data_IF_937614276380
#
_entry.id   IF_937614276380
#
_cell.length_a   1.000
_cell.length_b   1.000
_cell.length_c   1.000
_cell.angle_alpha   90.00
_cell.angle_beta   90.00
_cell.angle_gamma   90.00
#
_symmetry.space_group_name_H-M   'P 1'
#
loop_
_entity.id
_entity.type
_entity.pdbx_description
1 polymer ?
2 polymer ?
3 polymer ?
4 non-polymer ?
5 non-polymer ?
6 non-polymer ?
7 water ?
#
# COMPACT_ATOMS: atom_id res chain seq x y z
N UNK A 1 14.05 14.94 5.40
CA UNK A 1 12.79 15.18 4.72
C UNK A 1 11.61 15.21 5.66
N UNK A 2 10.42 15.33 5.08
CA UNK A 2 9.17 15.25 5.84
C UNK A 2 8.90 13.81 6.23
N UNK A 3 8.02 13.62 7.21
CA UNK A 3 7.67 12.26 7.66
C UNK A 3 6.20 12.16 8.02
N UNK A 4 5.71 10.92 8.08
CA UNK A 4 4.33 10.70 8.47
C UNK A 4 4.18 9.43 9.31
N UNK A 5 3.14 9.38 10.13
CA UNK A 5 2.73 8.13 10.72
C UNK A 5 1.27 7.91 10.35
N UNK A 6 0.94 6.69 9.95
CA UNK A 6 -0.44 6.40 9.54
C UNK A 6 -0.88 5.05 10.07
N UNK A 7 -2.15 4.97 10.45
CA UNK A 7 -2.74 3.67 10.80
C UNK A 7 -3.93 3.40 9.91
N UNK A 8 -4.06 2.13 9.51
CA UNK A 8 -5.09 1.72 8.57
C UNK A 8 -5.87 0.57 9.20
N UNK A 9 -7.19 0.68 9.22
CA UNK A 9 -8.05 -0.34 9.81
C UNK A 9 -9.07 -0.81 8.80
N UNK A 10 -9.24 -2.12 8.69
CA UNK A 10 -10.28 -2.71 7.84
C UNK A 10 -11.09 -3.74 8.62
N UNK A 11 -12.41 -3.64 8.57
CA UNK A 11 -13.29 -4.68 9.12
C UNK A 11 -14.24 -5.17 8.05
N UNK A 12 -14.36 -6.49 7.92
CA UNK A 12 -15.23 -7.08 6.91
C UNK A 12 -16.22 -8.04 7.56
N UNK A 13 -17.51 -7.78 7.41
CA UNK A 13 -18.50 -8.62 8.09
C UNK A 13 -18.61 -10.00 7.45
N UNK A 14 -19.05 -10.97 8.24
CA UNK A 14 -19.10 -12.37 7.83
C UNK A 14 -20.47 -12.92 8.20
N UNK A 15 -21.47 -12.63 7.36
CA UNK A 15 -22.89 -12.93 7.64
C UNK A 15 -23.13 -14.42 7.87
N UNK A 16 -22.32 -15.27 7.26
CA UNK A 16 -22.53 -16.70 7.31
C UNK A 16 -22.27 -17.31 8.68
N UNK A 17 -21.29 -16.75 9.39
CA UNK A 17 -20.91 -17.27 10.69
C UNK A 17 -19.80 -16.43 11.30
N UNK A 18 -19.95 -16.07 12.57
CA UNK A 18 -18.87 -15.45 13.29
C UNK A 18 -18.81 -13.93 13.17
N UNK A 19 -17.67 -13.38 13.57
CA UNK A 19 -17.49 -11.94 13.66
C UNK A 19 -16.67 -11.42 12.49
N UNK A 20 -16.59 -10.08 12.34
CA UNK A 20 -15.84 -9.56 11.20
C UNK A 20 -14.34 -9.88 11.25
N UNK A 21 -13.75 -10.04 10.07
CA UNK A 21 -12.30 -10.04 9.93
C UNK A 21 -11.82 -8.61 10.17
N UNK A 22 -10.84 -8.45 11.05
CA UNK A 22 -10.32 -7.13 11.37
C UNK A 22 -8.81 -7.12 11.21
N UNK A 23 -8.32 -6.19 10.41
CA UNK A 23 -6.89 -6.06 10.17
C UNK A 23 -6.48 -4.61 10.35
N UNK A 24 -5.47 -4.38 11.19
CA UNK A 24 -4.93 -3.05 11.43
C UNK A 24 -3.44 -3.07 11.13
N UNK A 25 -2.94 -2.03 10.48
CA UNK A 25 -1.51 -1.90 10.23
C UNK A 25 -1.08 -0.46 10.53
N UNK A 26 0.14 -0.31 11.03
CA UNK A 26 0.70 1.01 11.26
C UNK A 26 1.96 1.19 10.44
N UNK A 27 2.16 2.40 9.92
CA UNK A 27 3.32 2.77 9.11
C UNK A 27 3.98 4.02 9.65
N UNK A 28 5.31 4.07 9.52
CA UNK A 28 6.02 5.35 9.55
C UNK A 28 6.56 5.51 8.14
N UNK A 29 6.19 6.61 7.49
CA UNK A 29 6.52 6.77 6.07
C UNK A 29 6.10 5.51 5.31
N UNK A 30 7.02 4.89 4.55
CA UNK A 30 6.64 3.70 3.79
C UNK A 30 7.08 2.39 4.44
N UNK A 31 7.21 2.41 5.77
CA UNK A 31 7.68 1.25 6.52
C UNK A 31 6.58 0.78 7.47
N UNK A 32 6.08 -0.43 7.26
CA UNK A 32 5.14 -1.00 8.21
C UNK A 32 5.88 -1.33 9.50
N UNK A 33 5.28 -1.01 10.64
CA UNK A 33 5.95 -1.31 11.91
C UNK A 33 5.13 -2.10 12.93
N UNK A 34 3.80 -2.11 12.77
CA UNK A 34 2.93 -2.93 13.63
C UNK A 34 1.78 -3.49 12.82
N UNK A 35 1.16 -4.54 13.36
CA UNK A 35 -0.05 -5.12 12.76
C UNK A 35 -0.88 -5.81 13.83
N UNK A 36 -2.17 -5.90 13.56
CA UNK A 36 -3.08 -6.76 14.29
C UNK A 36 -3.97 -7.43 13.27
N UNK A 37 -4.10 -8.75 13.39
CA UNK A 37 -4.99 -9.48 12.50
C UNK A 37 -5.84 -10.40 13.37
N UNK A 38 -7.15 -10.21 13.31
CA UNK A 38 -8.07 -11.02 14.10
C UNK A 38 -7.93 -12.51 13.81
N UNK A 39 -7.48 -12.85 12.61
CA UNK A 39 -7.29 -14.26 12.22
C UNK A 39 -6.01 -14.87 12.76
N UNK A 40 -5.10 -14.04 13.25
CA UNK A 40 -3.80 -14.50 13.73
C UNK A 40 -3.89 -15.07 15.14
N UNK A 41 -2.85 -15.77 15.57
CA UNK A 41 -2.91 -16.50 16.84
C UNK A 41 -2.70 -15.63 18.08
N UNK A 42 -1.88 -14.60 17.96
CA UNK A 42 -1.44 -13.82 19.13
C UNK A 42 -2.58 -13.06 19.80
N UNK A 43 -3.50 -12.55 18.99
CA UNK A 43 -4.53 -11.63 19.44
C UNK A 43 -3.91 -10.44 20.13
N UNK A 44 -2.72 -10.06 19.66
CA UNK A 44 -2.02 -8.89 20.16
C UNK A 44 -1.57 -7.98 19.02
N UNK A 45 -1.34 -6.71 19.34
CA UNK A 45 -0.59 -5.89 18.40
C UNK A 45 0.81 -6.48 18.32
N UNK A 46 1.32 -6.63 17.10
CA UNK A 46 2.61 -7.32 16.88
C UNK A 46 3.60 -6.40 16.20
N UNK A 47 4.89 -6.56 16.54
CA UNK A 47 5.94 -5.76 15.87
C UNK A 47 6.19 -6.23 14.43
N UNK A 48 6.53 -5.30 13.56
CA UNK A 48 6.90 -5.65 12.18
C UNK A 48 8.17 -4.91 11.72
N UNK A 49 8.80 -4.20 12.64
CA UNK A 49 10.09 -3.57 12.37
C UNK A 49 11.00 -3.71 13.59
N UNK A 50 12.31 -3.89 13.37
CA UNK A 50 13.18 -4.15 14.51
C UNK A 50 13.16 -3.01 15.52
N UNK A 51 13.04 -1.77 15.05
CA UNK A 51 13.14 -0.63 15.95
C UNK A 51 11.95 -0.45 16.88
N UNK A 52 10.86 -1.18 16.66
CA UNK A 52 9.72 -1.09 17.58
C UNK A 52 9.78 -2.18 18.65
N UNK A 53 10.61 -3.20 18.41
CA UNK A 53 10.65 -4.35 19.32
C UNK A 53 11.10 -3.97 20.74
N UNK A 54 11.88 -2.90 20.83
CA UNK A 54 12.39 -2.41 22.10
C UNK A 54 11.31 -1.83 23.01
N UNK A 55 10.14 -1.53 22.46
CA UNK A 55 9.06 -1.01 23.30
C UNK A 55 8.68 -2.07 24.34
N UNK A 56 8.39 -1.62 25.56
CA UNK A 56 8.16 -2.51 26.68
C UNK A 56 6.75 -3.07 26.79
N UNK A 57 6.52 -3.94 27.78
CA UNK A 57 5.23 -4.61 27.94
C UNK A 57 4.08 -3.63 28.10
N UNK A 58 4.32 -2.49 28.73
CA UNK A 58 3.27 -1.49 28.88
C UNK A 58 2.78 -1.01 27.52
N UNK A 59 3.73 -0.81 26.60
CA UNK A 59 3.41 -0.36 25.25
C UNK A 59 2.54 -1.40 24.55
N UNK A 60 3.02 -2.64 24.50
CA UNK A 60 2.30 -3.68 23.78
C UNK A 60 0.92 -3.95 24.38
N UNK A 61 0.81 -3.87 25.71
CA UNK A 61 -0.49 -4.05 26.35
C UNK A 61 -1.48 -2.98 25.93
N UNK A 62 -1.02 -1.73 25.97
CA UNK A 62 -1.87 -0.60 25.63
C UNK A 62 -2.29 -0.61 24.17
N UNK A 63 -1.33 -0.87 23.29
CA UNK A 63 -1.63 -0.95 21.86
C UNK A 63 -2.66 -2.05 21.58
N UNK A 64 -2.47 -3.21 22.20
CA UNK A 64 -3.38 -4.33 22.05
C UNK A 64 -4.78 -3.97 22.55
N UNK A 65 -4.86 -3.42 23.76
CA UNK A 65 -6.13 -3.02 24.33
C UNK A 65 -6.85 -2.07 23.39
N UNK A 66 -6.14 -1.06 22.90
CA UNK A 66 -6.75 -0.07 22.03
C UNK A 66 -7.19 -0.65 20.69
N UNK A 67 -6.36 -1.48 20.07
CA UNK A 67 -6.70 -2.01 18.76
C UNK A 67 -7.86 -3.01 18.85
N UNK A 68 -7.89 -3.78 19.94
CA UNK A 68 -9.01 -4.73 20.12
C UNK A 68 -10.30 -3.93 20.30
N UNK A 69 -10.20 -2.81 21.03
CA UNK A 69 -11.34 -1.93 21.22
C UNK A 69 -11.82 -1.33 19.89
N UNK A 70 -10.87 -0.94 19.03
CA UNK A 70 -11.18 -0.48 17.67
C UNK A 70 -11.98 -1.55 16.93
N UNK A 71 -11.57 -2.80 17.05
CA UNK A 71 -12.26 -3.87 16.33
C UNK A 71 -13.70 -3.99 16.79
N UNK A 72 -13.95 -3.81 18.08
CA UNK A 72 -15.32 -3.93 18.58
C UNK A 72 -16.15 -2.73 18.14
N UNK A 73 -15.53 -1.54 18.14
CA UNK A 73 -16.24 -0.36 17.65
C UNK A 73 -16.66 -0.56 16.19
N UNK A 74 -15.76 -1.08 15.36
CA UNK A 74 -16.09 -1.37 13.97
C UNK A 74 -17.16 -2.42 13.80
N UNK A 75 -17.13 -3.44 14.65
CA UNK A 75 -18.18 -4.46 14.62
C UNK A 75 -19.56 -3.83 14.85
N UNK A 76 -19.66 -2.99 15.88
CA UNK A 76 -20.92 -2.32 16.16
C UNK A 76 -21.29 -1.41 14.98
N UNK A 77 -20.30 -0.69 14.46
CA UNK A 77 -20.53 0.22 13.33
C UNK A 77 -21.12 -0.51 12.14
N UNK A 78 -20.62 -1.71 11.86
CA UNK A 78 -21.16 -2.47 10.73
C UNK A 78 -22.66 -2.70 10.90
N UNK A 79 -23.07 -3.00 12.13
CA UNK A 79 -24.48 -3.16 12.44
C UNK A 79 -25.25 -1.86 12.25
N UNK A 80 -24.70 -0.77 12.79
CA UNK A 80 -25.34 0.54 12.68
C UNK A 80 -25.52 0.95 11.22
N UNK A 81 -24.49 0.73 10.43
CA UNK A 81 -24.50 1.15 9.02
C UNK A 81 -25.49 0.31 8.23
N UNK A 82 -25.57 -0.98 8.53
CA UNK A 82 -26.57 -1.83 7.90
C UNK A 82 -27.96 -1.21 8.11
N UNK A 83 -28.22 -0.76 9.33
CA UNK A 83 -29.49 -0.13 9.64
C UNK A 83 -29.70 1.19 8.92
N UNK A 84 -28.68 2.05 8.94
CA UNK A 84 -28.76 3.35 8.27
C UNK A 84 -29.15 3.20 6.81
N UNK A 85 -28.59 2.19 6.14
CA UNK A 85 -28.80 1.99 4.71
C UNK A 85 -29.89 0.96 4.40
N UNK A 86 -30.61 0.53 5.43
CA UNK A 86 -31.70 -0.42 5.25
C UNK A 86 -31.25 -1.66 4.47
N UNK A 87 -30.10 -2.20 4.84
CA UNK A 87 -29.54 -3.35 4.14
C UNK A 87 -29.84 -4.68 4.81
N UNK A 88 -29.78 -5.75 4.04
CA UNK A 88 -30.03 -7.09 4.53
C UNK A 88 -28.93 -7.55 5.48
N UNK A 89 -29.24 -8.50 6.36
CA UNK A 89 -28.21 -9.11 7.19
C UNK A 89 -27.42 -10.14 6.40
N UNK A 90 -27.79 -10.35 5.15
CA UNK A 90 -27.23 -11.46 4.37
C UNK A 90 -25.91 -11.16 3.65
N UNK A 91 -25.60 -9.89 3.42
CA UNK A 91 -24.42 -9.54 2.64
C UNK A 91 -23.23 -9.13 3.48
N UNK A 92 -22.03 -9.30 2.94
CA UNK A 92 -20.81 -8.84 3.61
C UNK A 92 -20.61 -7.36 3.30
N UNK A 93 -20.22 -6.61 4.32
CA UNK A 93 -19.90 -5.19 4.14
C UNK A 93 -18.58 -4.84 4.79
N UNK A 94 -18.04 -3.68 4.44
CA UNK A 94 -16.70 -3.30 4.86
C UNK A 94 -16.67 -1.90 5.48
N UNK A 95 -15.97 -1.77 6.62
CA UNK A 95 -15.64 -0.46 7.15
C UNK A 95 -14.13 -0.28 7.06
N UNK A 96 -13.70 0.91 6.66
CA UNK A 96 -12.28 1.23 6.66
C UNK A 96 -12.08 2.55 7.38
N UNK A 97 -10.95 2.66 8.09
CA UNK A 97 -10.63 3.91 8.77
C UNK A 97 -9.13 4.12 8.63
N UNK A 98 -8.73 5.37 8.36
CA UNK A 98 -7.32 5.70 8.26
C UNK A 98 -7.08 7.00 8.97
N UNK A 99 -6.06 7.06 9.78
CA UNK A 99 -5.69 8.36 10.35
C UNK A 99 -4.19 8.50 10.46
N UNK A 100 -3.74 9.72 10.65
CA UNK A 100 -2.31 9.94 10.78
C UNK A 100 -1.90 11.39 10.81
N UNK A 101 -0.61 11.61 10.98
CA UNK A 101 -0.07 12.95 11.08
C UNK A 101 1.19 13.08 10.22
N UNK A 102 1.39 14.27 9.65
CA UNK A 102 2.58 14.57 8.87
C UNK A 102 3.41 15.60 9.63
N UNK A 103 4.72 15.46 9.58
CA UNK A 103 5.62 16.50 10.11
C UNK A 103 6.61 16.92 9.03
N UNK A 104 7.13 18.14 9.16
CA UNK A 104 8.08 18.65 8.19
C UNK A 104 9.50 18.21 8.47
N UNK A 105 10.45 18.76 7.74
CA UNK A 105 11.85 18.39 7.93
C UNK A 105 12.35 18.76 9.33
N UNK A 106 11.66 19.71 9.96
CA UNK A 106 11.98 20.11 11.33
C UNK A 106 11.18 19.31 12.36
N UNK A 107 10.45 18.30 11.88
CA UNK A 107 9.66 17.40 12.73
C UNK A 107 8.52 18.08 13.47
N UNK A 108 8.16 19.28 13.05
CA UNK A 108 7.00 19.95 13.61
C UNK A 108 5.74 19.54 12.84
N UNK A 109 4.60 19.56 13.52
CA UNK A 109 3.31 19.21 12.95
C UNK A 109 3.02 19.98 11.68
N UNK A 110 2.56 19.27 10.65
CA UNK A 110 2.21 19.88 9.37
C UNK A 110 0.70 19.74 9.14
N UNK A 111 0.21 18.51 9.25
CA UNK A 111 -1.22 18.26 9.06
C UNK A 111 -1.68 16.94 9.69
N UNK A 112 -2.98 16.84 9.94
CA UNK A 112 -3.54 15.63 10.49
C UNK A 112 -4.71 15.17 9.64
N UNK A 113 -5.04 13.89 9.72
CA UNK A 113 -6.20 13.38 9.00
C UNK A 113 -6.85 12.21 9.71
N UNK A 114 -8.15 12.04 9.46
CA UNK A 114 -8.90 10.94 10.03
C UNK A 114 -10.13 10.76 9.16
N UNK A 115 -10.15 9.68 8.41
CA UNK A 115 -11.26 9.46 7.50
C UNK A 115 -11.79 8.04 7.59
N UNK A 116 -13.05 7.91 7.22
CA UNK A 116 -13.81 6.70 7.44
C UNK A 116 -14.61 6.40 6.18
N UNK A 117 -14.65 5.13 5.79
CA UNK A 117 -15.38 4.70 4.61
C UNK A 117 -16.26 3.50 4.89
N UNK A 118 -17.38 3.42 4.16
CA UNK A 118 -18.27 2.26 4.21
C UNK A 118 -18.40 1.71 2.80
N UNK A 119 -18.16 0.41 2.67
CA UNK A 119 -18.17 -0.28 1.38
C UNK A 119 -17.38 0.47 0.30
N UNK A 120 -16.24 1.02 0.70
CA UNK A 120 -15.28 1.56 -0.24
C UNK A 120 -15.54 2.97 -0.71
N UNK A 121 -16.55 3.60 -0.12
CA UNK A 121 -16.87 4.98 -0.47
C UNK A 121 -16.70 5.89 0.74
N UNK A 122 -16.26 7.13 0.49
CA UNK A 122 -16.19 8.14 1.55
C UNK A 122 -17.46 8.11 2.38
N UNK A 123 -17.31 8.15 3.70
CA UNK A 123 -18.45 8.24 4.60
C UNK A 123 -18.35 9.54 5.38
N UNK A 124 -17.40 9.61 6.29
CA UNK A 124 -17.16 10.85 7.03
C UNK A 124 -15.67 11.07 7.19
N UNK A 125 -15.24 12.32 7.14
CA UNK A 125 -13.82 12.63 7.26
C UNK A 125 -13.62 13.93 8.03
N UNK A 126 -12.59 13.94 8.86
CA UNK A 126 -12.18 15.17 9.54
C UNK A 126 -11.53 16.13 8.55
N UNK A 127 -12.01 17.38 8.51
CA UNK A 127 -11.39 18.37 7.65
C UNK A 127 -10.01 18.79 8.15
N UNK A 128 -9.25 19.47 7.32
CA UNK A 128 -7.88 19.82 7.67
C UNK A 128 -7.80 20.75 8.87
N UNK A 129 -8.88 21.46 9.18
CA UNK A 129 -8.89 22.30 10.38
C UNK A 129 -8.89 21.48 11.67
N UNK A 130 -9.13 20.17 11.53
CA UNK A 130 -9.22 19.24 12.65
C UNK A 130 -10.34 19.62 13.61
N UNK A 131 -11.35 20.31 13.06
CA UNK A 131 -12.51 20.73 13.86
C UNK A 131 -13.82 20.37 13.19
N UNK A 132 -13.82 20.31 11.86
CA UNK A 132 -15.02 20.20 11.07
C UNK A 132 -15.12 18.82 10.41
N UNK A 133 -16.32 18.47 9.92
CA UNK A 133 -16.56 17.16 9.32
C UNK A 133 -17.14 17.24 7.91
N UNK A 134 -16.60 16.42 7.02
CA UNK A 134 -17.16 16.20 5.70
C UNK A 134 -17.98 14.92 5.75
N UNK A 135 -19.31 15.07 5.66
CA UNK A 135 -20.22 13.93 5.63
C UNK A 135 -20.73 13.76 4.22
N UNK A 136 -20.54 12.57 3.65
CA UNK A 136 -20.80 12.39 2.22
C UNK A 136 -22.27 12.28 1.84
N UNK A 137 -23.08 11.76 2.76
CA UNK A 137 -24.51 11.55 2.52
C UNK A 137 -25.27 11.72 3.82
N UNK A 138 -26.57 11.44 3.81
CA UNK A 138 -27.41 11.75 4.97
C UNK A 138 -27.18 10.80 6.14
N UNK A 139 -26.76 9.57 5.87
CA UNK A 139 -26.38 8.66 6.95
C UNK A 139 -25.18 9.25 7.67
N UNK A 140 -24.16 9.61 6.90
CA UNK A 140 -22.96 10.25 7.44
C UNK A 140 -23.30 11.53 8.19
N UNK A 141 -24.29 12.27 7.71
CA UNK A 141 -24.72 13.47 8.41
C UNK A 141 -25.27 13.13 9.80
N UNK A 142 -26.00 12.02 9.90
CA UNK A 142 -26.47 11.55 11.20
C UNK A 142 -25.27 11.29 12.12
N UNK A 143 -24.29 10.58 11.58
CA UNK A 143 -23.06 10.32 12.32
C UNK A 143 -22.38 11.63 12.72
N UNK A 144 -22.35 12.61 11.82
CA UNK A 144 -21.67 13.87 12.09
C UNK A 144 -22.25 14.55 13.33
N UNK A 145 -23.58 14.60 13.41
CA UNK A 145 -24.22 15.21 14.57
C UNK A 145 -23.93 14.43 15.85
N UNK A 146 -23.91 13.11 15.75
CA UNK A 146 -23.53 12.26 16.87
C UNK A 146 -22.11 12.59 17.32
N UNK A 147 -21.20 12.70 16.35
CA UNK A 147 -19.79 12.96 16.67
C UNK A 147 -19.55 14.36 17.22
N UNK A 148 -20.35 15.32 16.78
CA UNK A 148 -20.30 16.66 17.37
C UNK A 148 -20.66 16.58 18.84
N UNK A 149 -21.79 15.93 19.12
CA UNK A 149 -22.28 15.83 20.49
C UNK A 149 -21.30 15.10 21.41
N UNK A 150 -20.53 14.19 20.84
CA UNK A 150 -19.57 13.38 21.62
C UNK A 150 -18.14 13.95 21.63
N UNK A 151 -17.96 15.15 21.08
CA UNK A 151 -16.67 15.83 21.13
C UNK A 151 -15.55 15.06 20.44
N UNK A 152 -15.92 14.31 19.40
CA UNK A 152 -14.95 13.46 18.71
C UNK A 152 -13.79 14.24 18.07
N UNK A 153 -14.12 15.32 17.35
CA UNK A 153 -13.09 16.11 16.70
C UNK A 153 -12.07 16.67 17.71
N UNK A 154 -12.55 17.13 18.86
CA UNK A 154 -11.63 17.64 19.88
C UNK A 154 -10.60 16.58 20.25
N UNK A 155 -11.07 15.36 20.49
CA UNK A 155 -10.18 14.28 20.89
C UNK A 155 -9.21 13.93 19.78
N UNK A 156 -9.72 13.86 18.55
CA UNK A 156 -8.85 13.54 17.41
C UNK A 156 -7.78 14.61 17.20
N UNK A 157 -8.18 15.87 17.27
CA UNK A 157 -7.25 16.98 17.13
C UNK A 157 -6.13 16.89 18.17
N UNK A 158 -6.49 16.59 19.42
CA UNK A 158 -5.51 16.46 20.49
C UNK A 158 -4.51 15.35 20.19
N UNK A 159 -5.03 14.22 19.73
CA UNK A 159 -4.17 13.08 19.36
C UNK A 159 -3.27 13.42 18.18
N UNK A 160 -3.85 14.01 17.15
CA UNK A 160 -3.11 14.23 15.91
C UNK A 160 -1.97 15.24 16.07
N UNK A 161 -2.20 16.27 16.87
CA UNK A 161 -1.18 17.31 17.08
C UNK A 161 -0.28 16.99 18.26
N UNK A 162 -0.66 16.00 19.06
CA UNK A 162 0.09 15.66 20.27
C UNK A 162 0.71 14.28 20.16
N UNK A 163 0.04 13.30 20.75
CA UNK A 163 0.55 11.93 20.77
C UNK A 163 1.08 11.49 19.42
N UNK A 164 0.31 11.73 18.36
CA UNK A 164 0.71 11.26 17.03
C UNK A 164 2.10 11.78 16.66
N UNK A 165 2.29 13.09 16.78
CA UNK A 165 3.58 13.66 16.37
C UNK A 165 4.70 13.31 17.35
N UNK A 166 4.39 13.28 18.63
CA UNK A 166 5.38 12.98 19.66
C UNK A 166 5.96 11.58 19.48
N UNK A 167 5.07 10.62 19.22
CA UNK A 167 5.51 9.24 19.06
C UNK A 167 6.14 8.99 17.70
N UNK A 168 5.66 9.70 16.68
CA UNK A 168 6.34 9.67 15.38
C UNK A 168 7.80 10.07 15.55
N UNK A 169 8.02 11.16 16.29
CA UNK A 169 9.39 11.63 16.52
C UNK A 169 10.21 10.59 17.28
N UNK A 170 9.59 9.93 18.24
CA UNK A 170 10.24 8.86 18.97
C UNK A 170 10.70 7.75 18.03
N UNK A 171 9.79 7.32 17.16
CA UNK A 171 10.09 6.23 16.23
C UNK A 171 11.20 6.63 15.28
N UNK A 172 11.15 7.86 14.77
CA UNK A 172 12.15 8.35 13.83
C UNK A 172 13.54 8.29 14.44
N UNK A 173 13.64 8.61 15.73
CA UNK A 173 14.92 8.55 16.43
C UNK A 173 15.35 7.11 16.67
N UNK A 174 14.44 6.29 17.17
CA UNK A 174 14.76 4.89 17.48
C UNK A 174 15.11 4.07 16.25
N UNK A 175 14.48 4.37 15.13
CA UNK A 175 14.74 3.67 13.89
C UNK A 175 15.53 4.49 12.90
N UNK A 176 16.33 5.43 13.39
CA UNK A 176 16.99 6.39 12.50
C UNK A 176 17.83 5.75 11.40
N UNK A 177 18.49 4.63 11.73
CA UNK A 177 19.42 4.02 10.80
C UNK A 177 18.74 3.60 9.49
N UNK A 178 17.45 3.32 9.55
CA UNK A 178 16.68 3.05 8.34
C UNK A 178 15.64 4.13 8.01
N UNK A 179 14.90 4.59 9.01
CA UNK A 179 13.81 5.54 8.75
C UNK A 179 14.30 6.90 8.24
N UNK A 180 15.49 7.31 8.66
CA UNK A 180 16.03 8.58 8.23
C UNK A 180 17.07 8.40 7.13
N UNK A 181 17.11 7.22 6.54
CA UNK A 181 18.02 6.93 5.43
C UNK A 181 17.24 6.87 4.13
N UNK A 182 17.73 7.55 3.10
CA UNK A 182 17.15 7.41 1.78
C UNK A 182 17.98 6.42 0.97
N UNK A 183 17.31 5.58 0.20
CA UNK A 183 18.00 4.65 -0.69
C UNK A 183 17.71 5.11 -2.11
N UNK A 184 18.71 5.70 -2.74
CA UNK A 184 18.55 6.18 -4.11
C UNK A 184 18.26 5.02 -5.05
N UNK A 185 17.43 5.26 -6.06
CA UNK A 185 17.12 4.20 -7.03
C UNK A 185 18.37 3.78 -7.79
N UNK A 186 18.56 2.48 -7.93
CA UNK A 186 19.57 1.96 -8.84
C UNK A 186 18.93 1.90 -10.21
N UNK A 187 19.53 2.58 -11.18
CA UNK A 187 18.88 2.75 -12.47
C UNK A 187 19.65 2.13 -13.62
N UNK A 188 18.93 1.57 -14.59
CA UNK A 188 19.56 1.10 -15.82
C UNK A 188 18.52 1.03 -16.92
N UNK A 189 18.99 0.85 -18.15
CA UNK A 189 18.07 0.81 -19.27
C UNK A 189 18.21 -0.51 -20.01
N UNK A 190 17.07 -1.08 -20.38
CA UNK A 190 17.06 -2.29 -21.22
C UNK A 190 16.45 -1.96 -22.58
N UNK A 191 16.70 -2.82 -23.55
CA UNK A 191 16.35 -2.60 -24.95
C UNK A 191 15.73 -3.87 -25.48
N UNK A 192 14.58 -3.74 -26.13
CA UNK A 192 13.80 -4.91 -26.56
C UNK A 192 13.29 -4.65 -27.97
N UNK A 193 13.98 -5.24 -28.94
CA UNK A 193 13.63 -5.04 -30.35
C UNK A 193 12.29 -5.67 -30.64
N UNK A 194 11.46 -4.94 -31.36
CA UNK A 194 10.14 -5.42 -31.74
C UNK A 194 10.13 -5.83 -33.20
N UNK A 195 11.07 -5.26 -33.96
CA UNK A 195 11.19 -5.55 -35.38
C UNK A 195 12.52 -5.01 -35.86
N UNK A 196 12.76 -5.07 -37.17
CA UNK A 196 13.91 -4.41 -37.76
C UNK A 196 13.81 -2.90 -37.60
N UNK A 197 12.58 -2.40 -37.42
CA UNK A 197 12.32 -0.98 -37.52
C UNK A 197 12.23 -0.26 -36.18
N UNK A 198 11.86 -0.96 -35.12
CA UNK A 198 11.65 -0.30 -33.83
C UNK A 198 11.96 -1.17 -32.62
N UNK A 199 12.09 -0.51 -31.47
CA UNK A 199 12.46 -1.19 -30.24
C UNK A 199 11.87 -0.47 -29.06
N UNK A 200 11.67 -1.20 -27.96
CA UNK A 200 11.27 -0.61 -26.69
C UNK A 200 12.51 -0.35 -25.84
N UNK A 201 12.64 0.88 -25.34
CA UNK A 201 13.61 1.15 -24.31
C UNK A 201 12.87 1.18 -22.97
N UNK A 202 13.38 0.44 -22.00
CA UNK A 202 12.75 0.41 -20.68
C UNK A 202 13.72 0.94 -19.63
N UNK A 203 13.29 1.98 -18.91
CA UNK A 203 14.09 2.66 -17.91
C UNK A 203 13.66 2.17 -16.54
N UNK A 204 14.61 1.56 -15.81
CA UNK A 204 14.34 0.91 -14.55
C UNK A 204 14.86 1.71 -13.36
N UNK A 205 14.04 1.76 -12.31
CA UNK A 205 14.49 2.26 -11.02
C UNK A 205 14.21 1.18 -9.96
N UNK A 206 15.27 0.73 -9.28
CA UNK A 206 15.16 -0.41 -8.38
C UNK A 206 15.69 -0.13 -6.98
N UNK A 207 15.14 -0.86 -6.03
CA UNK A 207 15.65 -0.89 -4.66
C UNK A 207 15.66 0.48 -4.00
N UNK A 208 14.64 1.31 -4.27
CA UNK A 208 14.64 2.66 -3.71
C UNK A 208 13.70 2.80 -2.51
N UNK A 209 13.99 3.82 -1.70
CA UNK A 209 13.17 4.17 -0.54
C UNK A 209 13.41 5.63 -0.23
N UNK A 210 12.34 6.43 -0.01
CA UNK A 210 10.93 6.03 0.06
C UNK A 210 10.33 5.73 -1.32
N UNK A 211 9.04 5.43 -1.33
CA UNK A 211 8.38 4.99 -2.56
C UNK A 211 8.20 6.11 -3.59
N UNK A 212 8.05 7.35 -3.14
CA UNK A 212 7.88 8.49 -4.04
C UNK A 212 9.04 8.62 -5.05
N UNK A 213 8.69 8.69 -6.34
CA UNK A 213 9.66 8.78 -7.41
C UNK A 213 8.99 9.30 -8.67
N UNK A 214 9.75 9.96 -9.54
CA UNK A 214 9.23 10.38 -10.84
C UNK A 214 10.17 9.90 -11.94
N UNK A 215 9.60 9.21 -12.93
CA UNK A 215 10.33 8.74 -14.10
C UNK A 215 9.69 9.41 -15.29
N UNK A 216 10.49 10.08 -16.11
CA UNK A 216 9.96 10.74 -17.30
C UNK A 216 10.88 10.49 -18.50
N UNK A 217 10.30 10.46 -19.69
CA UNK A 217 11.07 10.34 -20.92
C UNK A 217 11.11 11.67 -21.65
N UNK A 218 12.24 11.96 -22.29
CA UNK A 218 12.35 13.10 -23.17
C UNK A 218 12.87 12.62 -24.51
N UNK A 219 12.44 13.29 -25.58
CA UNK A 219 13.06 13.11 -26.89
C UNK A 219 13.60 14.45 -27.33
N UNK A 220 14.88 14.49 -27.65
CA UNK A 220 15.55 15.73 -28.05
C UNK A 220 15.26 16.85 -27.04
N UNK A 221 15.23 16.48 -25.77
CA UNK A 221 15.16 17.46 -24.70
C UNK A 221 13.77 18.00 -24.40
N UNK A 222 12.75 17.33 -24.93
CA UNK A 222 11.36 17.72 -24.65
C UNK A 222 10.57 16.51 -24.18
N UNK A 223 9.74 16.71 -23.16
CA UNK A 223 8.97 15.62 -22.58
C UNK A 223 8.23 14.84 -23.66
N UNK A 224 8.30 13.52 -23.56
CA UNK A 224 7.55 12.67 -24.46
C UNK A 224 6.59 11.76 -23.72
N UNK A 225 5.33 11.76 -24.15
CA UNK A 225 4.34 10.87 -23.55
C UNK A 225 3.71 9.91 -24.57
N UNK A 226 3.72 10.29 -25.85
CA UNK A 226 3.28 9.39 -26.92
C UNK A 226 4.10 8.10 -26.89
N UNK A 227 3.46 6.96 -27.06
CA UNK A 227 4.16 5.68 -27.14
C UNK A 227 4.97 5.35 -25.87
N UNK A 228 4.49 5.79 -24.72
CA UNK A 228 5.15 5.46 -23.46
C UNK A 228 4.25 4.61 -22.57
N UNK A 229 4.88 3.89 -21.65
CA UNK A 229 4.17 3.15 -20.62
C UNK A 229 4.87 3.32 -19.28
N UNK A 230 4.08 3.58 -18.24
CA UNK A 230 4.63 3.80 -16.90
C UNK A 230 3.88 2.90 -15.92
N UNK A 231 4.57 1.97 -15.27
CA UNK A 231 3.89 1.08 -14.35
C UNK A 231 3.81 1.67 -12.95
N UNK A 232 2.79 1.27 -12.21
CA UNK A 232 2.65 1.74 -10.83
C UNK A 232 3.83 1.26 -9.99
N UNK A 233 4.26 2.15 -9.09
CA UNK A 233 5.35 1.82 -8.18
C UNK A 233 4.94 0.61 -7.37
N UNK A 234 5.86 -0.34 -7.23
CA UNK A 234 5.55 -1.62 -6.62
C UNK A 234 6.60 -2.03 -5.59
N UNK A 235 6.19 -2.77 -4.55
CA UNK A 235 7.12 -3.18 -3.49
C UNK A 235 8.03 -4.31 -3.95
N UNK A 236 9.33 -4.20 -3.66
CA UNK A 236 10.26 -5.27 -3.99
C UNK A 236 10.08 -6.46 -3.04
N UNK A 237 9.60 -6.19 -1.83
CA UNK A 237 9.41 -7.22 -0.82
C UNK A 237 10.45 -7.21 0.29
N UNK A 238 11.48 -6.39 0.10
CA UNK A 238 12.55 -6.27 1.09
C UNK A 238 12.54 -4.87 1.72
N UNK A 239 11.41 -4.18 1.62
CA UNK A 239 11.28 -2.85 2.17
C UNK A 239 11.50 -1.74 1.15
N UNK A 240 12.05 -2.09 -0.01
CA UNK A 240 12.29 -1.11 -1.07
C UNK A 240 11.24 -1.18 -2.18
N UNK A 241 11.35 -0.29 -3.14
CA UNK A 241 10.35 -0.18 -4.21
C UNK A 241 10.98 -0.20 -5.59
N UNK A 242 10.15 -0.48 -6.60
CA UNK A 242 10.59 -0.55 -7.98
C UNK A 242 9.63 0.20 -8.88
N UNK A 243 10.13 0.67 -10.02
CA UNK A 243 9.26 1.28 -11.04
C UNK A 243 9.99 1.26 -12.37
N UNK A 244 9.24 1.21 -13.47
CA UNK A 244 9.85 1.43 -14.78
C UNK A 244 8.97 2.24 -15.71
N UNK A 245 9.62 2.84 -16.71
CA UNK A 245 8.92 3.60 -17.74
C UNK A 245 9.51 3.15 -19.05
N UNK A 246 8.67 2.97 -20.06
CA UNK A 246 9.16 2.49 -21.36
C UNK A 246 8.67 3.38 -22.49
N UNK A 247 9.42 3.38 -23.59
CA UNK A 247 9.04 4.14 -24.78
C UNK A 247 9.41 3.30 -26.02
N UNK A 248 8.58 3.36 -27.06
CA UNK A 248 8.90 2.69 -28.31
C UNK A 248 9.55 3.70 -29.24
N UNK A 249 10.69 3.34 -29.83
CA UNK A 249 11.46 4.27 -30.64
C UNK A 249 11.86 3.64 -31.97
N UNK A 250 12.07 4.47 -33.01
CA UNK A 250 12.62 3.93 -34.25
C UNK A 250 14.05 3.45 -34.01
N UNK A 251 14.37 2.22 -34.40
CA UNK A 251 15.72 1.71 -34.20
C UNK A 251 16.75 2.57 -34.90
N UNK A 252 17.85 2.83 -34.19
CA UNK A 252 18.89 3.71 -34.71
C UNK A 252 18.77 5.10 -34.12
N UNK A 253 17.61 5.39 -33.53
CA UNK A 253 17.34 6.74 -33.01
C UNK A 253 17.36 6.79 -31.47
N UNK A 254 17.93 5.77 -30.85
CA UNK A 254 17.89 5.65 -29.40
C UNK A 254 18.52 6.81 -28.66
N UNK A 255 19.58 7.39 -29.22
CA UNK A 255 20.30 8.45 -28.51
C UNK A 255 19.50 9.73 -28.36
N UNK A 256 18.39 9.87 -29.08
CA UNK A 256 17.51 11.03 -28.92
C UNK A 256 16.76 10.97 -27.61
N UNK A 257 16.69 9.79 -27.01
CA UNK A 257 15.79 9.56 -25.89
C UNK A 257 16.52 9.51 -24.55
N UNK A 258 16.02 10.29 -23.61
CA UNK A 258 16.59 10.31 -22.27
C UNK A 258 15.55 10.00 -21.20
N UNK A 259 15.94 9.18 -20.24
CA UNK A 259 15.08 8.89 -19.10
C UNK A 259 15.56 9.72 -17.92
N UNK A 260 14.62 10.35 -17.23
CA UNK A 260 14.94 11.25 -16.14
C UNK A 260 14.34 10.74 -14.86
N UNK A 261 15.17 10.64 -13.82
CA UNK A 261 14.75 10.03 -12.56
C UNK A 261 14.89 11.03 -11.42
N UNK A 262 13.78 11.33 -10.76
CA UNK A 262 13.80 12.22 -9.59
C UNK A 262 13.45 11.42 -8.34
N UNK A 263 14.23 11.58 -7.29
CA UNK A 263 14.00 10.85 -6.03
C UNK A 263 14.68 11.60 -4.90
N UNK A 264 14.08 11.54 -3.71
CA UNK A 264 14.63 12.23 -2.53
C UNK A 264 16.09 11.84 -2.25
N UNK A 265 16.45 10.61 -2.61
CA UNK A 265 17.79 10.10 -2.36
C UNK A 265 18.83 10.54 -3.38
N UNK A 266 18.40 11.31 -4.37
CA UNK A 266 19.29 11.84 -5.40
C UNK A 266 19.47 13.35 -5.27
N UNK A 267 20.71 13.80 -5.03
CA UNK A 267 21.03 15.24 -4.93
C UNK A 267 20.58 15.98 -6.19
N UNK A 268 20.87 15.38 -7.33
CA UNK A 268 20.43 15.90 -8.63
C UNK A 268 19.75 14.76 -9.37
N UNK A 269 18.73 15.09 -10.18
CA UNK A 269 18.06 14.05 -10.97
C UNK A 269 19.05 13.33 -11.87
N UNK A 270 18.79 12.05 -12.13
CA UNK A 270 19.64 11.29 -13.02
C UNK A 270 19.08 11.34 -14.43
N UNK A 271 19.98 11.30 -15.40
CA UNK A 271 19.61 11.19 -16.81
C UNK A 271 20.23 9.91 -17.37
N UNK A 272 19.42 9.06 -17.98
CA UNK A 272 19.93 7.85 -18.63
C UNK A 272 19.70 7.88 -20.13
N UNK A 273 20.66 7.31 -20.86
CA UNK A 273 20.57 7.13 -22.31
C UNK A 273 20.99 5.70 -22.62
N UNK A 274 20.44 5.13 -23.69
CA UNK A 274 20.80 3.76 -24.07
C UNK A 274 22.29 3.69 -24.44
N UNK A 275 22.99 2.68 -23.89
CA UNK A 275 24.41 2.51 -24.18
C UNK A 275 24.65 1.34 -25.12
N UNK B 1 -16.76 -4.42 -6.96
CA UNK B 1 -16.91 -3.00 -7.27
C UNK B 1 -15.72 -2.51 -8.11
N UNK B 2 -14.51 -2.82 -7.65
CA UNK B 2 -13.30 -2.42 -8.36
C UNK B 2 -12.39 -3.62 -8.61
N UNK B 3 -11.98 -3.82 -9.85
CA UNK B 3 -11.24 -5.01 -10.23
C UNK B 3 -9.75 -4.85 -9.95
N UNK B 4 -9.06 -5.95 -9.60
CA UNK B 4 -7.64 -5.85 -9.26
C UNK B 4 -6.75 -5.53 -10.45
N UNK B 5 -5.82 -4.61 -10.26
CA UNK B 5 -4.66 -4.49 -11.14
C UNK B 5 -3.65 -5.52 -10.67
N UNK B 6 -2.86 -6.05 -11.60
CA UNK B 6 -1.93 -7.12 -11.28
C UNK B 6 -0.57 -6.83 -11.90
N UNK B 7 0.48 -6.92 -11.09
CA UNK B 7 1.85 -6.98 -11.62
C UNK B 7 2.54 -8.21 -11.08
N UNK B 8 3.16 -8.97 -11.96
CA UNK B 8 3.97 -10.12 -11.56
C UNK B 8 5.41 -9.83 -11.96
N UNK B 9 6.32 -10.04 -11.03
CA UNK B 9 7.70 -9.62 -11.24
C UNK B 9 8.61 -10.22 -10.19
N UNK B 10 9.91 -10.14 -10.44
CA UNK B 10 10.90 -10.66 -9.49
C UNK B 10 11.45 -9.55 -8.60
N UNK B 11 11.85 -9.92 -7.40
CA UNK B 11 12.44 -8.96 -6.48
C UNK B 11 13.75 -8.43 -7.03
N UNK B 12 14.57 -9.33 -7.58
CA UNK B 12 15.87 -8.98 -8.15
C UNK B 12 15.90 -9.26 -9.64
N UNK B 13 16.82 -8.60 -10.37
CA UNK B 13 16.90 -8.87 -11.79
C UNK B 13 17.12 -10.37 -11.98
N UNK B 14 16.37 -10.96 -12.90
CA UNK B 14 16.37 -12.40 -13.04
C UNK B 14 17.60 -12.90 -13.79
N UNK B 15 18.19 -13.97 -13.27
CA UNK B 15 19.23 -14.71 -13.96
C UNK B 15 18.87 -16.16 -13.82
N UNK B 16 18.84 -16.90 -14.92
CA UNK B 16 18.49 -18.30 -14.85
C UNK B 16 19.43 -19.04 -13.91
N UNK B 17 18.85 -19.90 -13.07
CA UNK B 17 19.62 -20.70 -12.13
C UNK B 17 19.97 -20.01 -10.83
N UNK B 18 19.62 -18.74 -10.67
CA UNK B 18 19.90 -18.03 -9.43
C UNK B 18 18.63 -17.72 -8.64
N UNK B 19 18.61 -18.17 -7.39
CA UNK B 19 17.42 -18.00 -6.56
C UNK B 19 17.02 -16.54 -6.41
N UNK B 20 15.71 -16.34 -6.23
CA UNK B 20 15.11 -15.02 -6.32
C UNK B 20 13.78 -15.10 -5.60
N UNK B 21 12.95 -14.06 -5.75
CA UNK B 21 11.63 -14.05 -5.14
C UNK B 21 10.64 -13.64 -6.20
N UNK B 22 9.55 -14.39 -6.30
CA UNK B 22 8.49 -14.11 -7.28
C UNK B 22 7.38 -13.35 -6.57
N UNK B 23 7.07 -12.17 -7.08
CA UNK B 23 6.04 -11.30 -6.50
C UNK B 23 4.81 -11.21 -7.37
N UNK B 24 3.64 -11.22 -6.74
CA UNK B 24 2.43 -10.81 -7.41
C UNK B 24 1.79 -9.71 -6.59
N UNK B 25 1.74 -8.52 -7.16
CA UNK B 25 1.24 -7.35 -6.47
C UNK B 25 -0.15 -7.02 -7.01
N UNK B 26 -1.15 -7.12 -6.15
CA UNK B 26 -2.52 -6.84 -6.57
C UNK B 26 -2.98 -5.57 -5.88
N UNK B 27 -3.65 -4.69 -6.64
CA UNK B 27 -4.01 -3.39 -6.11
C UNK B 27 -5.23 -2.81 -6.80
N UNK B 28 -5.78 -1.75 -6.21
CA UNK B 28 -6.92 -1.03 -6.77
C UNK B 28 -8.23 -1.79 -6.72
N UNK B 29 -8.32 -2.82 -5.87
CA UNK B 29 -9.52 -3.64 -5.81
C UNK B 29 -10.41 -3.39 -4.59
N UNK B 30 -11.68 -3.76 -4.73
CA UNK B 30 -12.64 -3.68 -3.64
C UNK B 30 -13.82 -4.58 -4.01
N UNK B 31 -14.30 -5.41 -3.05
CA UNK B 31 -13.88 -5.52 -1.65
C UNK B 31 -12.56 -6.27 -1.49
N UNK B 32 -12.14 -6.50 -0.24
CA UNK B 32 -10.80 -7.00 0.03
C UNK B 32 -10.63 -8.51 -0.17
N UNK B 33 -11.72 -9.28 -0.12
CA UNK B 33 -11.63 -10.72 -0.33
C UNK B 33 -11.09 -11.00 -1.73
N UNK B 34 -10.04 -11.81 -1.81
CA UNK B 34 -9.39 -12.06 -3.09
C UNK B 34 -8.63 -13.38 -3.06
N UNK B 35 -8.55 -14.05 -4.20
CA UNK B 35 -7.80 -15.29 -4.31
C UNK B 35 -6.60 -15.06 -5.21
N UNK B 36 -5.41 -15.27 -4.66
CA UNK B 36 -4.18 -15.08 -5.42
C UNK B 36 -3.29 -16.30 -5.27
N UNK B 37 -2.93 -16.91 -6.39
CA UNK B 37 -1.99 -18.02 -6.37
C UNK B 37 -0.82 -17.73 -7.27
N UNK B 38 0.36 -18.21 -6.89
CA UNK B 38 1.51 -18.19 -7.78
C UNK B 38 1.64 -19.57 -8.41
N UNK B 39 1.91 -19.61 -9.72
CA UNK B 39 1.94 -20.88 -10.44
C UNK B 39 3.32 -21.14 -10.99
N UNK B 40 3.70 -22.41 -10.97
CA UNK B 40 4.89 -22.87 -11.68
C UNK B 40 4.41 -23.91 -12.67
N UNK B 41 4.55 -23.62 -13.96
CA UNK B 41 4.09 -24.53 -15.00
C UNK B 41 2.63 -24.90 -14.81
N UNK B 42 1.81 -23.91 -14.44
CA UNK B 42 0.38 -24.10 -14.31
C UNK B 42 -0.09 -24.65 -12.98
N UNK B 43 0.84 -25.08 -12.13
CA UNK B 43 0.49 -25.67 -10.84
C UNK B 43 0.68 -24.70 -9.69
N UNK B 44 -0.27 -24.68 -8.77
CA UNK B 44 -0.19 -23.81 -7.61
C UNK B 44 1.07 -24.08 -6.79
N UNK B 45 1.77 -23.02 -6.42
CA UNK B 45 2.91 -23.12 -5.51
C UNK B 45 2.37 -23.08 -4.09
N UNK B 46 2.79 -24.03 -3.26
CA UNK B 46 2.21 -24.21 -1.94
C UNK B 46 2.66 -23.19 -0.88
N UNK B 47 3.95 -22.88 -0.86
CA UNK B 47 4.46 -21.99 0.18
C UNK B 47 4.45 -20.51 -0.26
N UNK B 48 3.28 -19.90 -0.25
CA UNK B 48 3.14 -18.51 -0.67
C UNK B 48 2.65 -17.64 0.48
N UNK B 49 3.38 -16.56 0.76
CA UNK B 49 3.03 -15.64 1.84
C UNK B 49 2.47 -14.35 1.26
N UNK B 50 1.82 -13.55 2.10
CA UNK B 50 1.36 -12.24 1.66
C UNK B 50 1.46 -11.17 2.74
N UNK B 51 1.48 -9.92 2.30
CA UNK B 51 1.56 -8.77 3.19
C UNK B 51 0.24 -8.57 3.92
N UNK B 52 0.27 -7.76 4.96
CA UNK B 52 -0.94 -7.43 5.69
C UNK B 52 -1.77 -6.42 4.89
N UNK B 53 -3.08 -6.70 4.82
CA UNK B 53 -4.00 -5.87 4.04
C UNK B 53 -3.89 -4.40 4.38
N UNK B 54 -3.70 -3.57 3.36
CA UNK B 54 -3.73 -2.14 3.55
C UNK B 54 -4.47 -1.53 2.35
N UNK B 55 -4.58 -0.22 2.33
CA UNK B 55 -5.34 0.42 1.26
C UNK B 55 -4.86 1.81 0.94
N UNK B 56 -5.25 2.29 -0.23
CA UNK B 56 -4.87 3.61 -0.72
C UNK B 56 -5.89 4.69 -0.35
N UNK B 57 -5.56 5.93 -0.73
CA UNK B 57 -6.40 7.08 -0.46
C UNK B 57 -7.83 6.90 -0.96
N UNK B 58 -7.98 6.23 -2.10
CA UNK B 58 -9.31 6.00 -2.68
C UNK B 58 -10.01 4.77 -2.10
N UNK B 59 -9.46 4.23 -1.01
CA UNK B 59 -10.01 3.09 -0.27
C UNK B 59 -9.77 1.74 -0.93
N UNK B 60 -9.20 1.72 -2.13
CA UNK B 60 -8.92 0.45 -2.79
C UNK B 60 -7.76 -0.28 -2.11
N UNK B 61 -7.86 -1.60 -2.07
CA UNK B 61 -6.91 -2.43 -1.32
C UNK B 61 -5.68 -2.81 -2.14
N UNK B 62 -4.60 -3.13 -1.44
CA UNK B 62 -3.44 -3.73 -2.09
C UNK B 62 -2.78 -4.79 -1.21
N UNK B 63 -2.23 -5.80 -1.86
CA UNK B 63 -1.55 -6.92 -1.22
C UNK B 63 -0.37 -7.37 -2.06
N UNK B 64 0.71 -7.77 -1.40
CA UNK B 64 1.81 -8.41 -2.12
C UNK B 64 1.85 -9.89 -1.76
N UNK B 65 1.81 -10.75 -2.77
CA UNK B 65 1.98 -12.19 -2.57
C UNK B 65 3.37 -12.55 -3.09
N UNK B 66 4.07 -13.45 -2.39
CA UNK B 66 5.46 -13.73 -2.75
C UNK B 66 5.93 -15.10 -2.29
N UNK B 67 6.90 -15.64 -3.02
CA UNK B 67 7.51 -16.91 -2.66
C UNK B 67 8.91 -16.96 -3.28
N UNK B 68 9.78 -17.78 -2.72
CA UNK B 68 11.09 -17.98 -3.35
C UNK B 68 10.92 -18.77 -4.64
N UNK B 69 11.72 -18.44 -5.65
CA UNK B 69 11.71 -19.21 -6.89
C UNK B 69 13.06 -19.08 -7.58
N UNK B 70 13.31 -19.96 -8.54
CA UNK B 70 14.52 -19.87 -9.34
C UNK B 70 14.13 -19.81 -10.81
N UNK B 71 14.35 -18.64 -11.44
CA UNK B 71 14.11 -18.51 -12.88
C UNK B 71 14.91 -19.55 -13.65
N UNK B 72 14.31 -20.14 -14.69
CA UNK B 72 15.03 -21.04 -15.57
C UNK B 72 14.59 -20.83 -17.00
N UNK B 73 15.28 -21.47 -17.93
CA UNK B 73 14.90 -21.40 -19.34
C UNK B 73 13.62 -22.17 -19.60
N UNK B 74 13.35 -23.18 -18.77
CA UNK B 74 12.26 -24.11 -19.05
C UNK B 74 10.96 -23.87 -18.29
N UNK B 75 11.05 -23.27 -17.11
CA UNK B 75 9.88 -23.11 -16.26
C UNK B 75 9.11 -21.82 -16.52
N UNK B 76 7.79 -21.92 -16.52
CA UNK B 76 6.95 -20.75 -16.66
C UNK B 76 6.29 -20.43 -15.33
N UNK B 77 6.38 -19.15 -14.94
CA UNK B 77 5.73 -18.72 -13.72
C UNK B 77 4.60 -17.76 -14.04
N UNK B 78 3.61 -17.68 -13.15
CA UNK B 78 2.44 -16.84 -13.39
C UNK B 78 1.73 -16.55 -12.09
N UNK B 79 0.84 -15.54 -12.13
CA UNK B 79 -0.01 -15.24 -10.99
C UNK B 79 -1.44 -15.45 -11.43
N UNK B 80 -2.23 -16.13 -10.62
CA UNK B 80 -3.62 -16.38 -10.93
C UNK B 80 -4.50 -15.72 -9.88
N UNK B 81 -5.39 -14.84 -10.34
CA UNK B 81 -6.19 -14.02 -9.45
C UNK B 81 -7.68 -14.22 -9.68
N UNK B 82 -8.42 -14.43 -8.61
CA UNK B 82 -9.87 -14.41 -8.70
C UNK B 82 -10.45 -13.43 -7.69
N UNK B 83 -11.57 -12.82 -8.06
CA UNK B 83 -12.17 -11.74 -7.31
C UNK B 83 -13.61 -11.61 -7.78
N UNK B 84 -14.49 -11.12 -6.92
CA UNK B 84 -15.91 -11.05 -7.25
C UNK B 84 -16.16 -10.28 -8.56
N UNK B 85 -15.27 -9.35 -8.88
CA UNK B 85 -15.40 -8.55 -10.09
C UNK B 85 -15.03 -9.31 -11.36
N UNK B 86 -14.44 -10.48 -11.22
CA UNK B 86 -13.96 -11.24 -12.38
C UNK B 86 -14.86 -12.42 -12.71
N UNK B 87 -15.22 -12.55 -13.99
CA UNK B 87 -16.05 -13.66 -14.43
C UNK B 87 -15.33 -14.99 -14.20
N UNK B 88 -14.03 -14.97 -14.43
CA UNK B 88 -13.20 -16.17 -14.29
C UNK B 88 -11.82 -15.72 -13.86
N UNK B 89 -11.01 -16.64 -13.31
CA UNK B 89 -9.67 -16.25 -12.85
C UNK B 89 -8.85 -15.60 -13.94
N UNK B 90 -8.10 -14.57 -13.59
CA UNK B 90 -7.19 -13.91 -14.52
C UNK B 90 -5.78 -14.43 -14.28
N UNK B 91 -5.12 -14.84 -15.35
CA UNK B 91 -3.76 -15.35 -15.25
C UNK B 91 -2.80 -14.41 -15.95
N UNK B 92 -1.79 -13.96 -15.23
CA UNK B 92 -0.77 -13.08 -15.79
C UNK B 92 0.56 -13.79 -15.72
N UNK B 93 1.18 -14.00 -16.87
CA UNK B 93 2.45 -14.71 -16.93
C UNK B 93 3.57 -13.79 -16.49
N UNK B 94 4.53 -14.33 -15.74
CA UNK B 94 5.73 -13.59 -15.42
C UNK B 94 6.60 -13.40 -16.66
N UNK B 95 7.03 -12.17 -16.90
CA UNK B 95 7.97 -11.84 -17.98
C UNK B 95 9.13 -11.12 -17.32
N UNK B 96 10.32 -11.68 -17.41
CA UNK B 96 11.48 -11.14 -16.71
C UNK B 96 11.87 -9.72 -17.14
N UNK B 97 11.31 -9.27 -18.27
CA UNK B 97 11.61 -7.93 -18.78
C UNK B 97 10.66 -6.86 -18.26
N UNK B 98 9.75 -7.24 -17.35
CA UNK B 98 8.71 -6.31 -16.88
C UNK B 98 8.51 -6.41 -15.38
N UNK C 1 2.10 5.10 18.00
CA UNK C 1 1.05 4.86 19.00
C UNK C 1 -0.33 5.10 18.41
N UNK C 2 -1.21 4.11 18.56
CA UNK C 2 -2.57 4.21 18.03
C UNK C 2 -3.42 5.14 18.87
N UNK C 3 -4.45 5.71 18.26
CA UNK C 3 -5.37 6.57 18.99
C UNK C 3 -6.36 5.69 19.73
N UNK C 5 -10.08 4.51 20.45
CA UNK C 5 -11.22 4.44 19.53
C UNK C 5 -12.19 5.62 19.71
N UNK C 6 -12.81 6.04 18.62
CA UNK C 6 -13.82 7.10 18.65
C UNK C 6 -15.18 6.53 19.01
N UNK C 7 -16.13 7.42 19.29
CA UNK C 7 -17.54 7.04 19.34
C UNK C 7 -17.94 6.23 18.11
N UNK C 8 -18.96 5.40 18.25
CA UNK C 8 -19.48 4.64 17.13
C UNK C 8 -20.17 5.58 16.15
N UNK C 9 -20.34 5.13 14.90
CA UNK C 9 -21.04 5.93 13.90
C UNK C 9 -22.54 6.00 14.18
#
# INVERSE_FOLDING_TARGET
GSHSMRYFFTSVSRPGRGEPRFIAVGYVDDTQFVRFDSDAASQRMEPRAPWIEQEGPEYWDGETRKVKAHSQTHRVDLGTLRGYYNQSEAGSHTVQRMYGCDVGSDWRFLRGYHQYAYDGKDYIALKEDLRSWTAADMAAQTTKHKWEAAHVAEQLRAYLEGTCVEWLRRYLENGKETLQRTDAPKTHMTHHAVSDHEATLRCWALSFYPAEITLTWQRDGEDQTQDTELVETRPAGDGTFQKWAAVVVPSGQEQRYTCHVQHEGLPKPLTLRWE
QRTPKIQVYSRHPAENGKSNFLNCYVSGFHPSDIEVDLLKNGERIEKVEHSDLSFSKDWSFYLLYYTEFTPTEKDEYACRVNHVTLSQPKIVKWDRDM
RVAXPTSGV
#
